data_IF_836492084748
#
_entry.id   IF_836492084748
#
_cell.length_a   1.000
_cell.length_b   1.000
_cell.length_c   1.000
_cell.angle_alpha   90.00
_cell.angle_beta   90.00
_cell.angle_gamma   90.00
#
_symmetry.space_group_name_H-M   'P 1'
#
loop_
_entity.id
_entity.type
_entity.pdbx_description
1 polymer ?
#
# COMPACT_ATOMS: atom_id res chain seq x y z
N UNK A 1 -17.62 22.56 9.79
CA UNK A 1 -16.96 21.26 9.05
C UNK A 1 -17.86 20.36 10.02
N UNK A 2 -18.03 19.23 9.20
CA UNK A 2 -18.54 17.90 10.42
C UNK A 2 -17.31 16.94 10.03
N UNK A 3 -17.17 16.24 11.28
CA UNK A 3 -16.00 15.51 11.42
C UNK A 3 -15.64 14.93 10.48
N UNK A 4 -16.47 13.73 9.81
CA UNK A 4 -16.36 13.38 8.11
C UNK A 4 -15.67 13.82 7.41
N UNK A 5 -16.31 15.10 6.94
CA UNK A 5 -15.85 15.93 5.76
C UNK A 5 -14.27 16.54 6.10
N UNK A 6 -13.57 16.55 7.47
CA UNK A 6 -12.45 17.31 7.42
C UNK A 6 -11.87 15.84 7.85
N UNK A 7 -12.02 14.63 7.90
CA UNK A 7 -11.14 12.90 7.85
C UNK A 7 -11.39 13.26 6.63
N UNK A 8 -11.82 13.03 5.78
CA UNK A 8 -11.87 12.91 4.08
C UNK A 8 -10.77 13.97 3.36
N UNK A 9 -11.04 15.48 3.58
CA UNK A 9 -10.14 16.09 3.42
C UNK A 9 -8.44 15.92 4.00
N UNK A 10 -8.29 15.18 5.66
CA UNK A 10 -6.87 14.99 5.91
C UNK A 10 -6.60 13.85 4.66
N UNK A 11 -8.02 12.82 4.57
CA UNK A 11 -7.01 11.39 4.04
C UNK A 11 -6.84 11.93 2.60
N UNK A 12 -7.14 12.72 1.68
CA UNK A 12 -6.96 13.22 0.45
C UNK A 12 -5.40 13.93 0.38
N UNK A 13 -5.27 14.63 1.47
CA UNK A 13 -3.62 15.40 1.85
C UNK A 13 -2.78 14.23 2.22
N UNK A 14 -3.21 12.45 2.49
CA UNK A 14 -2.44 12.12 2.85
C UNK A 14 -1.95 10.83 1.60
N UNK A 15 -2.66 10.56 0.83
CA UNK A 15 -3.01 9.90 -0.55
C UNK A 15 -1.65 10.69 -1.47
N UNK A 16 -1.87 12.20 -1.44
CA UNK A 16 -0.78 12.84 -2.06
C UNK A 16 0.52 12.89 -1.62
N UNK A 17 0.64 12.74 -0.23
CA UNK A 17 1.82 12.16 0.54
C UNK A 17 2.11 10.47 -0.07
N UNK A 18 1.64 9.99 0.10
CA UNK A 18 1.79 8.51 -0.41
C UNK A 18 2.06 7.99 -1.55
N UNK A 19 1.43 9.01 -2.77
CA UNK A 19 2.02 9.30 -4.54
C UNK A 19 3.63 9.53 -4.72
N UNK A 20 3.75 10.28 -3.73
CA UNK A 20 5.28 11.17 -3.78
C UNK A 20 6.80 10.00 -3.09
N UNK A 21 6.06 8.96 -2.46
CA UNK A 21 6.56 7.97 -2.53
C UNK A 21 6.40 6.68 -3.43
N UNK A 22 5.85 6.61 -4.45
CA UNK A 22 5.22 5.51 -5.20
C UNK A 22 4.47 4.71 -3.86
N UNK A 23 3.60 5.12 -3.64
CA UNK A 23 2.36 4.18 -3.28
C UNK A 23 1.23 4.62 -2.75
N UNK A 24 0.10 3.52 -2.57
CA UNK A 24 -1.11 4.62 -2.44
C UNK A 24 -1.88 4.41 -1.26
N UNK A 25 -2.95 5.05 -1.01
CA UNK A 25 -4.25 5.14 0.42
C UNK A 25 -5.67 4.55 -0.25
N UNK A 26 -5.42 3.78 -1.48
CA UNK A 26 -6.75 3.27 -2.04
C UNK A 26 -7.25 1.86 -1.59
N UNK A 27 -6.70 1.05 -1.56
CA UNK A 27 -6.78 -0.10 -0.90
C UNK A 27 -7.89 -0.16 0.52
N UNK A 28 -8.95 -1.01 0.34
CA UNK A 28 -10.13 -0.92 1.38
C UNK A 28 -9.27 -0.97 3.19
N UNK A 29 -8.66 -1.70 2.94
CA UNK A 29 -7.75 -1.51 4.71
C UNK A 29 -6.58 -0.55 4.73
N UNK A 30 -6.48 0.20 3.52
CA UNK A 30 -5.71 1.84 3.59
C UNK A 30 -6.73 2.64 4.73
N UNK A 31 -7.61 2.42 4.20
CA UNK A 31 -9.11 3.63 5.59
C UNK A 31 -8.39 2.85 7.07
N UNK A 32 -8.16 1.85 7.37
CA UNK A 32 -7.87 1.83 8.70
C UNK A 32 -6.91 2.34 9.12
N UNK A 33 -5.91 2.60 8.37
CA UNK A 33 -4.77 3.13 8.18
C UNK A 33 -4.59 4.47 8.27
N UNK A 34 -5.39 5.28 7.55
CA UNK A 34 -5.83 6.79 7.45
C UNK A 34 -6.42 7.43 8.57
N UNK A 35 -7.52 6.15 9.28
CA UNK A 35 -8.35 6.67 10.81
C UNK A 35 -6.95 7.10 11.58
N UNK A 36 -6.09 5.78 11.82
CA UNK A 36 -5.08 6.15 12.75
C UNK A 36 -4.31 6.80 13.15
N UNK A 37 -4.11 8.06 11.78
CA UNK A 37 -3.31 8.49 11.18
C UNK A 37 -3.94 10.09 11.45
N UNK A 38 -5.02 9.84 11.09
CA UNK A 38 -5.95 11.47 11.68
C UNK A 38 -6.37 11.73 13.05
N UNK A 39 -6.73 10.24 13.81
CA UNK A 39 -6.15 10.00 15.30
C UNK A 39 -5.34 10.72 15.76
N UNK A 40 -4.13 10.37 15.29
CA UNK A 40 -2.70 10.87 15.90
C UNK A 40 -2.52 11.92 15.13
N UNK A 41 -3.07 12.67 14.43
CA UNK A 41 -3.08 13.77 14.27
C UNK A 41 -3.82 15.29 14.86
N UNK A 42 -5.02 14.76 15.25
CA UNK A 42 -6.33 15.66 16.57
C UNK A 42 -5.57 15.20 17.64
N UNK A 43 -4.64 14.01 17.47
CA UNK A 43 -4.14 13.85 19.54
C UNK A 43 -2.95 14.79 19.71
N UNK A 44 -2.16 15.26 18.68
CA UNK A 44 -1.37 16.51 18.98
C UNK A 44 -1.74 17.71 18.60
N UNK A 45 -2.74 17.90 18.73
CA UNK A 45 -3.39 19.00 18.48
C UNK A 45 -3.71 19.67 17.38
N UNK A 46 -4.07 18.73 16.57
CA UNK A 46 -3.80 19.34 14.73
C UNK A 46 -3.06 20.38 14.26
N UNK A 47 -1.56 19.76 14.02
CA UNK A 47 -0.44 21.07 13.57
C UNK A 47 -1.12 21.56 12.28
N UNK A 48 -0.65 22.72 12.74
CA UNK A 48 -1.11 23.80 11.40
C UNK A 48 -0.69 23.63 10.23
N UNK A 49 0.48 22.68 10.04
CA UNK A 49 1.72 22.30 8.79
C UNK A 49 0.92 20.94 8.59
N UNK A 50 -0.52 20.49 8.36
CA UNK A 50 -1.07 19.47 7.84
C UNK A 50 0.30 18.40 6.91
N UNK A 51 0.56 19.39 5.81
CA UNK A 51 1.21 18.46 4.99
C UNK A 51 2.81 18.06 5.28
N UNK A 52 2.93 19.26 6.06
CA UNK A 52 4.47 19.01 6.35
C UNK A 52 4.62 17.55 7.56
N UNK A 53 3.63 17.90 8.16
CA UNK A 53 3.08 16.50 9.59
C UNK A 53 3.07 15.35 8.78
N UNK A 54 2.52 15.29 7.59
CA UNK A 54 1.90 13.77 6.84
C UNK A 54 3.38 13.73 6.29
N UNK A 55 4.56 14.49 5.57
CA UNK A 55 5.43 14.24 5.14
C UNK A 55 6.21 13.35 5.89
N UNK A 56 6.70 13.71 7.19
CA UNK A 56 7.31 13.11 8.30
C UNK A 56 6.84 11.95 9.08
N UNK A 57 5.48 11.99 9.31
CA UNK A 57 4.72 10.96 9.78
C UNK A 57 4.90 9.71 8.94
N UNK A 58 4.82 9.95 7.89
CA UNK A 58 4.84 8.50 6.56
C UNK A 58 5.98 8.44 6.16
N UNK A 59 7.12 9.12 6.20
CA UNK A 59 8.50 8.64 5.78
C UNK A 59 8.91 7.47 6.23
N UNK A 60 8.18 6.54 7.05
CA UNK A 60 8.87 5.52 7.26
C UNK A 60 8.01 4.38 7.31
N UNK A 61 7.11 4.32 6.62
CA UNK A 61 5.70 3.56 6.09
C UNK A 61 5.74 2.79 4.97
N UNK A 62 5.90 3.62 3.43
CA UNK A 62 6.21 2.41 2.55
C UNK A 62 7.35 2.14 2.64
N UNK A 63 7.87 0.93 2.84
CA UNK A 63 9.13 0.23 2.96
C UNK A 63 9.52 -0.66 2.07
N UNK A 64 10.46 -0.49 1.12
CA UNK A 64 11.33 -1.44 0.17
C UNK A 64 12.25 -1.97 0.44
N UNK A 65 12.54 -3.15 0.19
CA UNK A 65 13.76 -3.92 0.05
C UNK A 65 14.70 -3.67 -0.21
N UNK A 66 14.74 -3.17 -1.40
CA UNK A 66 15.63 -2.86 -1.77
C UNK A 66 15.55 -1.47 -2.92
N UNK A 67 14.62 -1.73 -4.14
CA UNK A 67 14.33 -0.51 -5.11
C UNK A 67 13.06 -0.30 -5.02
N UNK A 68 12.41 0.99 -5.31
CA UNK A 68 11.24 1.01 -5.36
C UNK A 68 10.03 0.64 -6.36
N UNK A 69 9.07 0.34 -6.57
CA UNK A 69 8.18 0.13 -7.17
C UNK A 69 7.81 0.71 -8.43
N UNK A 70 7.91 0.44 -9.08
CA UNK A 70 7.67 0.94 -10.90
C UNK A 70 6.54 0.44 -11.38
N UNK A 71 5.86 1.45 -11.04
CA UNK A 71 4.29 1.14 -11.42
C UNK A 71 4.23 1.16 -12.78
N UNK A 72 3.04 -0.01 -13.56
CA UNK A 72 2.69 0.57 -14.61
C UNK A 72 1.48 1.35 -14.86
N UNK A 73 0.63 1.86 -14.30
CA UNK A 73 -0.33 2.43 -13.81
C UNK A 73 -0.12 3.05 -12.52
N UNK A 74 -1.46 3.40 -11.89
CA UNK A 74 -1.76 4.03 -10.87
C UNK A 74 -0.69 3.36 -9.18
N UNK A 75 -0.42 3.71 -8.68
CA UNK A 75 0.37 3.11 -7.13
C UNK A 75 -1.21 2.39 -6.76
N UNK A 76 -0.48 1.17 -6.32
CA UNK A 76 -1.28 -0.59 -5.73
C UNK A 76 -0.66 -0.28 -4.28
N UNK A 77 -0.13 0.17 -3.46
CA UNK A 77 0.29 -0.31 -2.32
C UNK A 77 -0.32 -1.14 -1.93
N UNK A 78 -0.43 -2.25 -1.21
CA UNK A 78 -1.18 -3.26 -0.19
C UNK A 78 -1.20 -2.75 1.39
N UNK A 79 -2.47 -3.04 1.64
CA UNK A 79 -2.37 -3.27 3.36
C UNK A 79 -2.50 -4.54 4.14
N UNK A 80 -2.70 -4.70 5.21
CA UNK A 80 -2.71 -6.02 5.90
C UNK A 80 -2.69 -5.60 7.15
N UNK A 81 -4.12 -5.77 8.20
CA UNK A 81 -4.13 -5.74 9.12
C UNK A 81 -4.75 -3.58 9.58
N UNK A 82 -4.62 -3.00 8.18
CA UNK A 82 -4.35 -1.84 8.74
C UNK A 82 -3.25 -0.90 8.93
N UNK A 83 -2.13 -1.32 8.18
CA UNK A 83 -0.81 -1.10 8.05
C UNK A 83 -0.18 -1.62 6.64
N UNK A 84 0.46 -0.26 6.24
CA UNK A 84 0.99 -0.67 4.57
C UNK A 84 2.28 -1.87 4.77
N UNK A 85 1.87 -2.46 4.06
CA UNK A 85 3.35 -4.01 4.11
C UNK A 85 4.53 -3.42 2.99
N UNK A 86 5.30 -3.93 3.39
CA UNK A 86 6.66 -4.01 2.26
C UNK A 86 6.50 -4.48 1.01
N UNK A 87 7.02 -3.16 0.39
CA UNK A 87 7.23 -3.69 -1.15
C UNK A 87 8.50 -4.57 -0.88
N UNK A 88 8.52 -5.85 -1.88
CA UNK A 88 9.66 -6.91 -2.08
C UNK A 88 10.61 -6.92 -3.21
N UNK A 89 9.46 -6.82 -4.56
CA UNK A 89 9.99 -7.03 -5.57
C UNK A 89 8.94 -7.22 -6.50
N UNK A 90 9.59 -6.87 -7.63
CA UNK A 90 8.83 -7.01 -8.83
C UNK A 90 9.07 -7.74 -9.99
N UNK A 91 7.94 -8.40 -10.64
CA UNK A 91 8.83 -8.71 -12.19
C UNK A 91 7.45 -8.67 -13.30
N UNK A 92 7.84 -8.82 -14.51
CA UNK A 92 7.29 -9.30 -15.59
C UNK A 92 6.60 -10.23 -16.35
N UNK A 93 5.43 -10.67 -16.27
CA UNK A 93 5.60 -12.05 -17.02
C UNK A 93 5.83 -11.77 -18.51
N UNK A 94 6.54 -12.11 -18.92
CA UNK A 94 6.82 -12.14 -20.75
C UNK A 94 6.04 -12.92 -21.60
N UNK A 95 5.66 -11.63 -22.66
CA UNK A 95 4.63 -12.17 -23.26
C UNK A 95 5.28 -13.19 -24.08
N UNK A 96 6.24 -13.18 -24.62
CA UNK A 96 6.91 -14.62 -25.34
C UNK A 96 6.35 -15.66 -24.87
N UNK A 97 5.99 -16.47 -23.24
CA UNK A 97 5.67 -17.01 -22.86
C UNK A 97 4.33 -18.08 -23.32
N UNK A 98 4.21 -17.95 -24.54
CA UNK A 98 3.14 -18.37 -25.03
C UNK A 98 2.74 -19.90 -24.76
N UNK A 99 3.62 -20.91 -24.52
CA UNK A 99 3.28 -22.06 -24.26
C UNK A 99 2.81 -22.45 -22.98
N UNK A 100 2.55 -21.57 -22.02
CA UNK A 100 1.79 -21.21 -20.81
C UNK A 100 0.49 -20.19 -20.87
N UNK A 101 -0.38 -19.58 -22.37
CA UNK A 101 -0.68 -18.21 -22.14
C UNK A 101 -2.66 -18.64 -21.80
N UNK A 102 -2.78 -19.87 -22.04
CA UNK A 102 -3.97 -20.51 -21.23
C UNK A 102 -4.06 -21.11 -19.59
N UNK A 103 -2.79 -20.64 -18.88
CA UNK A 103 -2.74 -21.16 -17.97
C UNK A 103 -2.60 -19.87 -16.72
N UNK A 104 -1.62 -18.89 -17.46
CA UNK A 104 -1.10 -17.61 -16.88
C UNK A 104 -1.42 -16.37 -17.77
N UNK A 105 -2.15 -15.52 -17.46
CA UNK A 105 -2.06 -13.86 -18.44
C UNK A 105 -0.82 -13.50 -18.79
N UNK A 106 -0.40 -13.21 -19.94
CA UNK A 106 0.90 -12.67 -19.93
C UNK A 106 0.95 -11.54 -20.31
N UNK A 107 2.25 -10.56 -20.06
CA UNK A 107 2.38 -9.30 -20.15
C UNK A 107 2.25 -8.54 -18.78
N UNK A 108 1.82 -9.02 -18.00
CA UNK A 108 1.08 -8.54 -16.44
C UNK A 108 2.41 -8.45 -15.78
N UNK A 109 2.97 -7.07 -15.12
CA UNK A 109 3.65 -7.14 -13.55
C UNK A 109 3.10 -6.98 -12.82
N UNK A 110 3.78 -8.35 -11.88
CA UNK A 110 3.47 -8.33 -10.36
C UNK A 110 4.37 -7.73 -9.34
N UNK A 111 3.67 -7.30 -8.17
CA UNK A 111 4.51 -6.68 -7.33
C UNK A 111 4.17 -7.76 -6.20
N UNK A 112 4.95 -7.64 -5.50
CA UNK A 112 5.03 -8.60 -4.05
C UNK A 112 5.23 -8.23 -2.80
N UNK A 113 4.18 -8.13 -2.06
CA UNK A 113 4.35 -7.53 -0.15
C UNK A 113 4.29 -8.50 0.77
N UNK A 114 5.40 -8.17 1.48
CA UNK A 114 5.45 -8.73 3.17
C UNK A 114 4.70 -7.89 3.79
N UNK A 115 4.19 -8.86 4.82
CA UNK A 115 3.63 -8.31 5.83
C UNK A 115 4.16 -7.62 6.77
N UNK A 116 4.26 -6.31 7.02
CA UNK A 116 5.03 -6.00 8.32
C UNK A 116 4.63 -6.18 9.62
N UNK A 117 5.68 -6.94 10.28
CA UNK A 117 5.73 -7.03 11.36
C UNK A 117 5.42 -6.11 12.95
N UNK A 118 4.35 -5.70 13.03
CA UNK A 118 4.48 -4.73 14.27
C UNK A 118 5.29 -5.40 15.83
N UNK A 119 6.11 -4.91 16.14
CA UNK A 119 6.74 -6.21 17.35
C UNK A 119 6.11 -5.87 18.89
N UNK A 120 5.25 -6.98 18.59
CA UNK A 120 4.67 -7.13 20.00
C UNK A 120 4.30 -8.87 19.64
N UNK A 121 5.47 -9.65 20.48
CA UNK A 121 5.17 -11.36 20.85
C UNK A 121 3.77 -11.24 21.55
N UNK A 122 2.16 -11.76 20.77
CA UNK A 122 1.41 -12.33 21.83
C UNK A 122 1.86 -13.57 21.92
N UNK A 123 2.91 -14.16 23.08
CA UNK A 123 2.99 -15.31 23.47
C UNK A 123 3.00 -16.76 22.43
N UNK A 124 4.69 -17.05 21.89
CA UNK A 124 4.79 -17.99 21.05
C UNK A 124 5.64 -17.51 20.36
N UNK A 125 6.64 -19.06 20.03
CA UNK A 125 7.87 -19.03 18.88
C UNK A 125 7.54 -19.14 17.63
N UNK A 126 6.35 -18.53 17.64
CA UNK A 126 5.56 -18.55 15.70
C UNK A 126 5.84 -17.33 14.89
N UNK A 127 6.78 -17.33 13.95
CA UNK A 127 6.70 -16.09 13.09
C UNK A 127 5.71 -16.66 11.76
N UNK A 128 4.41 -15.88 11.52
CA UNK A 128 3.86 -15.96 10.27
C UNK A 128 3.92 -15.02 9.29
N UNK A 129 4.53 -15.56 8.23
CA UNK A 129 4.75 -13.83 7.29
C UNK A 129 3.68 -14.11 6.00
N UNK A 130 2.50 -12.75 6.00
CA UNK A 130 1.94 -12.52 4.90
C UNK A 130 2.39 -12.65 3.90
N UNK A 131 2.21 -12.51 2.59
CA UNK A 131 2.63 -12.49 1.37
C UNK A 131 1.38 -11.71 0.56
N UNK A 132 1.07 -10.89 -0.14
CA UNK A 132 0.12 -10.86 -0.81
C UNK A 132 0.94 -10.35 -2.23
N UNK A 133 0.31 -9.79 -3.21
CA UNK A 133 0.31 -9.85 -4.73
C UNK A 133 -0.74 -8.55 -5.26
N UNK A 134 0.32 -7.80 -5.56
CA UNK A 134 -0.90 -6.53 -6.79
C UNK A 134 -0.49 -6.89 -7.90
N UNK A 135 -1.22 -6.61 -8.99
CA UNK A 135 -1.03 -7.90 -10.66
C UNK A 135 -1.75 -6.05 -11.71
N UNK A 136 -0.57 -5.76 -12.28
CA UNK A 136 -0.98 -4.82 -12.97
C UNK A 136 -0.99 -5.14 -14.58
N UNK A 137 -1.75 -4.77 -15.34
CA UNK A 137 -1.81 -5.33 -16.80
C UNK A 137 -1.15 -4.48 -17.96
N UNK A 138 -0.73 -4.36 -18.87
CA UNK A 138 0.06 -3.48 -19.56
C UNK A 138 -0.33 -2.43 -19.80
N UNK A 139 -1.55 -2.16 -19.55
CA UNK A 139 -2.23 -1.15 -19.83
C UNK A 139 -2.08 0.12 -18.14
N UNK A 140 -1.76 -1.02 -17.28
CA UNK A 140 -1.64 -0.31 -16.20
C UNK A 140 -3.13 -0.76 -14.97
N UNK A 141 -4.19 -1.28 -15.35
CA UNK A 141 -5.15 -1.51 -14.45
C UNK A 141 -4.56 -2.50 -13.49
N UNK A 142 -4.79 -2.32 -12.31
CA UNK A 142 -4.68 -3.30 -11.38
C UNK A 142 -5.65 -4.33 -11.08
N UNK A 143 -5.49 -5.28 -11.50
CA UNK A 143 -6.46 -6.60 -11.21
C UNK A 143 -6.20 -7.14 -9.61
N UNK A 144 -6.94 -7.10 -9.06
CA UNK A 144 -7.43 -7.47 -8.02
C UNK A 144 -8.27 -8.89 -7.52
N UNK A 145 -7.52 -10.07 -7.34
CA UNK A 145 -8.32 -11.50 -7.23
C UNK A 145 -9.73 -10.83 -5.73
N UNK A 146 -10.88 -10.88 -6.81
CA UNK A 146 -11.84 -11.03 -6.23
C UNK A 146 -11.77 -12.83 -5.33
N UNK A 147 -11.18 -12.75 -3.95
CA UNK A 147 -11.47 -13.98 -3.46
C UNK A 147 -13.37 -14.69 -3.68
N UNK A 148 -13.74 -15.20 -4.46
CA UNK A 148 -15.24 -15.56 -4.13
C UNK A 148 -15.08 -16.81 -3.37
#
# INVERSE_FOLDING_TARGET
MSELTDFHIFWGAAMTVAEKKSASMEDESAEDFARKLYEEYIAQGAPKNKKKWLTERLDSEYLCLKDKPVWVGEPAWLYHQGQPMVFLHQFSVSPSAQHIKEKLSLGETVYVFGSRHIVKRPTGDIWTDIYRMAVQTYEGDTTVEIFN
#
